data_IF_595353932605
#
_entry.id   IF_595353932605
#
_cell.length_a   1.000
_cell.length_b   1.000
_cell.length_c   1.000
_cell.angle_alpha   90.00
_cell.angle_beta   90.00
_cell.angle_gamma   90.00
#
_symmetry.space_group_name_H-M   'P 1'
#
loop_
_entity.id
_entity.type
_entity.pdbx_description
1 polymer ?
#
# COMPACT_ATOMS: atom_id res chain seq x y z
N UNK A 1 26.26 -1.63 22.45
CA UNK A 1 25.97 -3.10 22.79
C UNK A 1 24.53 -4.05 23.61
N UNK A 2 23.35 -3.36 23.25
CA UNK A 2 22.00 -3.84 23.38
C UNK A 2 21.18 -4.12 22.12
N UNK A 3 21.68 -3.51 20.82
CA UNK A 3 21.42 -4.08 19.50
C UNK A 3 21.21 -5.10 19.12
N UNK A 4 22.50 -6.00 19.24
CA UNK A 4 23.06 -7.39 19.05
C UNK A 4 21.63 -8.40 19.51
N UNK A 5 21.71 -8.08 20.95
CA UNK A 5 20.79 -9.44 21.87
C UNK A 5 19.16 -9.45 21.36
N UNK A 6 18.61 -7.80 20.63
CA UNK A 6 17.49 -7.82 20.28
C UNK A 6 17.46 -8.43 18.85
N UNK A 7 18.19 -8.51 18.07
CA UNK A 7 18.22 -9.11 16.60
C UNK A 7 18.24 -10.95 16.75
N UNK A 8 19.19 -10.71 17.68
CA UNK A 8 19.32 -12.51 17.97
C UNK A 8 18.44 -12.99 18.37
N UNK A 9 17.09 -12.55 18.92
CA UNK A 9 16.31 -13.00 19.87
C UNK A 9 14.82 -13.12 18.95
N UNK A 10 14.76 -12.10 17.90
CA UNK A 10 13.74 -11.33 16.99
C UNK A 10 14.79 -13.16 15.80
N UNK A 11 15.46 -13.14 15.50
CA UNK A 11 15.76 -13.77 14.67
C UNK A 11 15.85 -15.66 15.06
N UNK A 12 16.37 -15.83 16.25
CA UNK A 12 15.79 -17.51 16.77
C UNK A 12 13.97 -17.36 16.77
N UNK A 13 13.47 -16.84 16.92
CA UNK A 13 11.97 -17.17 16.76
C UNK A 13 11.51 -17.01 15.46
N UNK A 14 11.80 -16.09 15.20
CA UNK A 14 11.71 -16.72 13.08
C UNK A 14 12.06 -18.10 12.50
N UNK A 15 13.07 -18.43 13.34
CA UNK A 15 13.60 -19.68 13.09
C UNK A 15 13.08 -20.98 13.95
N UNK A 16 12.68 -20.53 15.17
CA UNK A 16 11.06 -21.79 15.92
C UNK A 16 9.98 -21.79 15.02
N UNK A 17 9.43 -20.67 14.06
CA UNK A 17 8.04 -20.93 13.60
C UNK A 17 8.56 -21.43 12.19
N UNK A 18 9.52 -21.68 11.87
CA UNK A 18 9.17 -22.51 10.62
C UNK A 18 9.80 -24.39 10.70
N UNK A 19 9.95 -24.48 11.79
CA UNK A 19 9.99 -25.83 12.03
C UNK A 19 8.53 -26.50 12.32
N UNK A 20 7.81 -25.98 12.54
CA UNK A 20 6.45 -26.96 12.39
C UNK A 20 5.42 -26.22 11.98
N UNK A 21 5.41 -27.22 10.66
CA UNK A 21 4.45 -28.06 10.04
C UNK A 21 4.61 -29.11 9.42
N UNK A 22 3.66 -30.34 9.88
CA UNK A 22 4.15 -31.65 9.49
C UNK A 22 4.17 -32.36 8.86
N UNK A 23 5.17 -33.45 8.72
CA UNK A 23 4.47 -34.41 7.71
C UNK A 23 5.38 -35.57 8.42
N UNK A 24 4.40 -36.52 8.38
CA UNK A 24 4.21 -38.13 9.00
C UNK A 24 4.57 -38.75 9.94
N UNK A 25 4.43 -39.50 11.14
CA UNK A 25 4.49 -40.66 11.38
C UNK A 25 3.73 -41.58 11.38
N UNK A 26 4.20 -42.42 11.00
CA UNK A 26 3.80 -43.94 10.80
C UNK A 26 4.03 -44.56 12.23
N UNK A 27 2.96 -45.23 12.43
CA UNK A 27 3.54 -46.40 13.54
C UNK A 27 3.89 -46.15 15.14
N UNK A 28 2.74 -46.46 16.08
CA UNK A 28 3.40 -47.44 17.36
C UNK A 28 1.43 -47.19 17.92
N UNK A 29 0.95 -48.31 17.65
CA UNK A 29 0.81 -49.53 18.19
C UNK A 29 0.19 -49.30 19.69
N UNK A 30 -1.44 -49.90 19.42
CA UNK A 30 -2.40 -49.80 20.75
C UNK A 30 -3.23 -51.03 19.73
N UNK A 31 -2.85 -52.23 20.42
CA UNK A 31 -4.18 -53.59 21.66
C UNK A 31 -5.29 -52.94 20.72
N UNK A 32 -5.42 -54.09 19.62
CA UNK A 32 -6.10 -54.99 19.61
C UNK A 32 -7.29 -55.48 21.13
N UNK A 33 -8.36 -54.64 21.42
CA UNK A 33 -9.35 -55.35 22.40
C UNK A 33 -10.97 -55.40 21.72
N UNK A 34 -11.47 -57.12 21.42
CA UNK A 34 -12.46 -57.34 21.00
C UNK A 34 -13.93 -56.39 22.22
N UNK A 35 -14.61 -56.18 21.81
CA UNK A 35 -15.68 -55.56 22.30
C UNK A 35 -17.32 -56.01 21.06
N UNK A 36 -17.38 -56.99 21.16
CA UNK A 36 -19.28 -56.96 20.17
C UNK A 36 -20.10 -56.58 21.65
N UNK A 37 -20.69 -55.45 20.98
CA UNK A 37 -22.15 -54.62 21.54
C UNK A 37 -22.85 -54.33 20.05
N UNK A 38 -23.82 -54.90 20.02
CA UNK A 38 -25.08 -54.92 19.55
C UNK A 38 -26.18 -53.74 18.38
N UNK A 39 -26.75 -54.01 17.72
CA UNK A 39 -27.87 -53.51 17.00
C UNK A 39 -28.68 -52.70 17.42
N UNK A 40 -28.14 -51.01 17.44
CA UNK A 40 -29.06 -49.91 17.66
C UNK A 40 -28.52 -48.82 17.04
N UNK A 41 -30.29 -48.51 16.47
CA UNK A 41 -30.26 -47.38 15.86
C UNK A 41 -30.18 -46.59 16.11
N UNK A 42 -29.37 -45.60 15.71
CA UNK A 42 -29.01 -44.23 15.87
C UNK A 42 -29.85 -43.50 14.69
N UNK A 43 -30.85 -42.74 15.66
CA UNK A 43 -31.89 -41.50 14.75
C UNK A 43 -31.14 -40.37 14.48
N UNK A 44 -30.75 -40.48 12.67
CA UNK A 44 -31.05 -39.89 12.30
C UNK A 44 -31.91 -38.44 11.95
N UNK A 45 -31.78 -37.41 12.93
CA UNK A 45 -32.57 -36.29 12.99
C UNK A 45 -31.94 -34.98 13.62
N UNK A 46 -31.85 -33.86 12.67
CA UNK A 46 -32.01 -32.63 12.61
C UNK A 46 -31.02 -31.87 13.63
N UNK A 47 -29.75 -32.13 12.11
CA UNK A 47 -29.16 -30.71 12.49
C UNK A 47 -28.61 -29.61 11.07
N UNK A 48 -29.70 -29.98 10.26
CA UNK A 48 -29.54 -29.41 8.73
C UNK A 48 -29.99 -28.34 8.11
N UNK A 49 -31.11 -27.48 9.35
CA UNK A 49 -32.08 -27.11 9.01
C UNK A 49 -31.64 -25.31 8.95
N UNK A 50 -30.59 -25.26 9.36
CA UNK A 50 -30.30 -23.68 9.86
C UNK A 50 -28.79 -23.25 8.96
N UNK A 51 -28.45 -23.83 7.81
CA UNK A 51 -27.62 -23.80 6.63
C UNK A 51 -28.33 -23.23 5.90
N UNK A 52 -29.33 -23.84 5.46
CA UNK A 52 -30.13 -23.19 3.81
C UNK A 52 -30.75 -21.74 3.81
N UNK A 53 -31.24 -21.35 5.49
CA UNK A 53 -31.44 -20.37 5.75
C UNK A 53 -30.74 -19.09 5.26
N UNK A 54 -29.35 -19.18 5.87
CA UNK A 54 -28.26 -18.24 5.40
C UNK A 54 -27.83 -18.10 4.47
N UNK A 55 -27.85 -19.28 3.60
CA UNK A 55 -27.05 -19.27 2.30
C UNK A 55 -28.25 -18.35 1.61
N UNK A 56 -29.75 -18.44 1.87
CA UNK A 56 -30.80 -18.09 1.09
C UNK A 56 -30.62 -16.38 0.96
N UNK A 57 -30.51 -16.04 2.39
CA UNK A 57 -30.43 -14.54 2.60
C UNK A 57 -28.92 -14.19 2.11
N UNK A 58 -27.72 -14.83 2.46
CA UNK A 58 -26.73 -14.27 1.63
C UNK A 58 -26.97 -13.84 -0.32
N UNK A 59 -28.08 -15.25 -0.68
CA UNK A 59 -27.68 -15.17 -1.65
C UNK A 59 -29.10 -13.61 -2.67
N UNK A 60 -30.12 -13.91 -1.65
CA UNK A 60 -30.63 -12.70 -1.79
C UNK A 60 -30.39 -11.26 -1.82
N UNK A 61 -28.99 -11.00 -0.90
CA UNK A 61 -28.26 -9.89 -0.54
C UNK A 61 -27.33 -9.92 -1.58
N UNK A 62 -27.22 -10.76 -1.83
CA UNK A 62 -26.07 -10.60 -3.21
C UNK A 62 -26.70 -10.06 -4.17
N UNK A 63 -28.32 -10.74 -4.62
CA UNK A 63 -29.11 -10.36 -5.78
C UNK A 63 -29.55 -8.71 -5.63
N UNK A 64 -29.82 -8.34 -4.58
CA UNK A 64 -30.59 -7.03 -4.12
C UNK A 64 -29.57 -6.17 -4.54
N UNK A 65 -27.98 -6.53 -3.96
CA UNK A 65 -26.89 -5.65 -4.30
C UNK A 65 -26.47 -5.73 -5.85
N UNK A 66 -27.08 -6.53 -6.84
CA UNK A 66 -26.11 -6.80 -7.70
C UNK A 66 -27.06 -6.22 -8.74
N UNK A 67 -28.53 -6.11 -8.42
CA UNK A 67 -29.54 -4.96 -9.38
C UNK A 67 -29.51 -3.87 -9.09
N UNK A 68 -28.95 -3.25 -8.07
CA UNK A 68 -28.67 -2.18 -7.81
C UNK A 68 -27.66 -1.43 -8.45
N UNK A 69 -26.32 -2.38 -8.66
CA UNK A 69 -25.38 -2.15 -9.60
C UNK A 69 -25.40 -2.43 -11.15
N UNK A 70 -26.51 -2.65 -11.49
CA UNK A 70 -26.79 -3.01 -13.28
C UNK A 70 -27.30 -2.42 -13.31
N UNK A 71 -27.38 -1.23 -12.93
CA UNK A 71 -27.93 0.20 -14.23
C UNK A 71 -27.08 0.60 -14.56
N UNK A 72 -27.18 0.96 -16.29
CA UNK A 72 -25.74 1.38 -16.73
C UNK A 72 -25.48 3.03 -16.15
N UNK A 73 -26.05 3.52 -15.56
CA UNK A 73 -25.96 4.62 -15.42
C UNK A 73 -25.11 4.76 -13.81
N UNK A 74 -25.25 3.67 -12.84
CA UNK A 74 -24.87 3.65 -11.57
C UNK A 74 -23.13 3.39 -11.76
N UNK A 75 -22.78 2.48 -12.98
CA UNK A 75 -21.66 1.84 -13.67
C UNK A 75 -20.62 3.18 -14.35
N UNK A 76 -21.27 4.13 -15.23
CA UNK A 76 -21.04 5.32 -15.49
C UNK A 76 -20.47 6.59 -13.90
N UNK A 77 -21.55 6.22 -13.14
CA UNK A 77 -21.23 7.18 -11.95
C UNK A 77 -20.67 7.14 -11.33
N UNK A 78 -20.39 5.73 -10.67
CA UNK A 78 -19.58 5.11 -9.50
C UNK A 78 -18.44 5.68 -9.84
N UNK A 79 -17.63 5.91 -10.82
CA UNK A 79 -15.80 6.29 -11.04
C UNK A 79 -16.11 7.80 -10.01
N UNK A 80 -16.91 8.56 -10.88
CA UNK A 80 -17.18 9.99 -10.03
C UNK A 80 -17.44 10.26 -8.73
N UNK A 81 -18.21 9.04 -8.54
CA UNK A 81 -18.62 9.06 -7.13
C UNK A 81 -17.47 8.70 -5.97
N UNK A 82 -16.94 7.64 -6.47
CA UNK A 82 -15.94 7.25 -5.74
C UNK A 82 -14.06 8.09 -5.70
N UNK A 83 -14.41 9.27 -6.97
CA UNK A 83 -13.46 10.25 -6.80
C UNK A 83 -13.94 11.11 -5.93
N UNK A 84 -14.73 11.70 -5.94
CA UNK A 84 -15.60 12.25 -4.48
C UNK A 84 -15.52 12.14 -3.75
N UNK A 85 -15.99 10.85 -3.08
CA UNK A 85 -15.76 10.40 -2.03
C UNK A 85 -14.43 10.43 -1.00
N UNK A 86 -13.45 9.79 -2.14
CA UNK A 86 -11.94 10.27 -1.72
C UNK A 86 -11.54 11.11 -1.74
N UNK A 87 -11.87 12.61 -2.34
CA UNK A 87 -11.61 14.04 -1.89
C UNK A 87 -11.86 14.15 -1.04
N UNK A 88 -13.53 14.19 -0.20
CA UNK A 88 -13.98 14.68 1.04
C UNK A 88 -13.04 13.89 2.02
N UNK A 89 -12.59 12.20 1.79
CA UNK A 89 -11.90 11.51 2.80
C UNK A 89 -10.21 12.05 3.14
N UNK A 90 -9.96 12.67 1.76
CA UNK A 90 -8.77 13.43 1.91
C UNK A 90 -8.61 14.91 2.50
N UNK A 91 -9.90 15.41 2.61
CA UNK A 91 -10.01 16.89 3.19
C UNK A 91 -9.96 16.46 4.64
N UNK A 92 -10.99 15.80 5.02
CA UNK A 92 -11.18 15.26 6.36
C UNK A 92 -10.62 14.54 7.03
N UNK A 93 -9.29 13.97 6.66
CA UNK A 93 -7.68 13.57 7.51
C UNK A 93 -7.37 14.82 7.11
N UNK A 94 -6.99 15.65 6.10
CA UNK A 94 -6.41 16.89 5.84
C UNK A 94 -6.38 17.79 7.16
N UNK A 95 -7.46 18.13 7.69
CA UNK A 95 -8.61 18.83 8.54
C UNK A 95 -8.37 18.04 10.07
N UNK A 96 -8.15 16.76 10.14
CA UNK A 96 -7.93 16.19 11.31
C UNK A 96 -6.52 16.01 11.55
N UNK A 97 -5.75 16.38 11.07
CA UNK A 97 -3.99 16.58 11.24
C UNK A 97 -3.97 17.69 11.99
N UNK A 98 -4.50 18.73 10.84
CA UNK A 98 -3.74 19.63 11.07
C UNK A 98 -4.91 20.26 12.25
N UNK A 99 -6.00 19.85 12.91
CA UNK A 99 -6.46 19.97 14.16
C UNK A 99 -5.66 19.32 15.38
N UNK A 100 -5.29 18.40 15.11
CA UNK A 100 -4.60 17.46 16.42
C UNK A 100 -3.25 18.09 16.43
N UNK A 101 -2.67 18.10 15.74
CA UNK A 101 -0.96 18.75 16.03
C UNK A 101 -0.46 20.14 15.73
N UNK A 102 -1.33 20.81 14.99
CA UNK A 102 -1.19 22.68 14.32
C UNK A 102 -1.15 23.51 16.29
N UNK A 103 -1.58 23.11 16.88
CA UNK A 103 -1.54 23.67 18.54
C UNK A 103 -0.66 23.70 19.05
N UNK A 104 -0.58 22.19 19.22
CA UNK A 104 0.76 21.16 19.65
C UNK A 104 2.38 21.76 19.24
N UNK A 105 2.24 22.03 18.01
CA UNK A 105 3.72 21.98 17.19
C UNK A 105 3.99 23.33 17.71
N UNK A 106 3.16 23.96 16.92
CA UNK A 106 2.98 25.81 17.63
C UNK A 106 3.58 25.79 19.29
N UNK A 107 3.03 25.46 20.13
CA UNK A 107 3.30 25.28 21.22
C UNK A 107 4.54 24.90 21.72
N UNK A 108 4.98 23.62 21.11
CA UNK A 108 6.27 23.33 21.11
C UNK A 108 7.68 23.99 20.53
N UNK A 109 7.07 24.70 18.89
CA UNK A 109 7.97 25.78 18.59
C UNK A 109 8.49 27.20 19.05
N UNK A 110 7.45 27.56 19.84
CA UNK A 110 7.42 28.69 20.90
C UNK A 110 8.06 28.33 21.86
N UNK A 111 8.21 27.25 22.51
CA UNK A 111 8.79 26.44 24.14
C UNK A 111 10.14 26.62 24.08
N UNK A 112 10.54 25.77 22.29
CA UNK A 112 11.80 26.04 21.71
C UNK A 112 12.70 27.09 22.05
N UNK A 113 12.21 28.02 21.27
CA UNK A 113 12.59 29.46 20.93
C UNK A 113 12.71 29.94 22.21
N UNK A 114 12.06 30.05 23.15
CA UNK A 114 11.66 30.47 24.63
C UNK A 114 13.43 30.01 25.34
N UNK A 115 13.05 28.84 25.54
CA UNK A 115 14.14 27.46 26.09
C UNK A 115 15.14 28.06 25.41
N UNK A 116 15.33 28.06 24.20
CA UNK A 116 17.30 28.54 23.30
C UNK A 116 17.29 29.82 23.90
N UNK A 117 16.07 31.18 24.08
CA UNK A 117 16.53 32.01 24.78
C UNK A 117 16.97 32.35 25.74
N UNK A 118 16.73 31.82 26.96
CA UNK A 118 16.92 31.43 28.24
C UNK A 118 18.25 30.69 28.54
N UNK A 119 18.82 29.90 27.72
CA UNK A 119 19.62 28.92 27.34
C UNK A 119 20.84 30.08 26.79
N UNK A 120 21.13 30.72 25.94
CA UNK A 120 21.42 31.19 25.83
C UNK A 120 22.21 32.22 27.13
N UNK A 121 21.41 32.68 27.36
CA UNK A 121 21.57 33.84 28.17
C UNK A 121 22.40 33.48 29.91
N UNK A 122 21.42 31.78 30.20
CA UNK A 122 22.31 31.51 30.82
C UNK A 122 23.96 31.08 30.67
N UNK A 123 24.45 30.46 29.74
CA UNK A 123 25.65 29.88 29.17
C UNK A 123 26.35 31.14 28.68
N UNK A 124 25.87 32.44 28.44
CA UNK A 124 26.56 33.38 28.65
C UNK A 124 27.31 34.18 29.88
N UNK A 125 26.00 33.81 30.93
CA UNK A 125 26.29 34.23 32.38
C UNK A 125 27.59 33.53 33.04
N UNK A 126 27.13 32.17 32.89
CA UNK A 126 28.39 30.95 33.83
C UNK A 126 29.50 31.30 32.84
N UNK A 127 29.40 31.41 31.21
CA UNK A 127 31.01 31.96 30.89
C UNK A 127 31.88 32.64 31.01
N UNK A 128 30.75 33.82 31.08
CA UNK A 128 31.48 35.55 31.54
C UNK A 128 31.80 34.93 33.20
N UNK A 129 30.85 34.84 34.28
CA UNK A 129 31.59 34.57 36.04
C UNK A 129 33.00 33.61 35.72
N UNK A 130 32.68 32.66 35.13
CA UNK A 130 33.71 31.77 34.65
C UNK A 130 34.91 32.85 34.90
N UNK A 131 35.43 33.40 33.35
CA UNK A 131 36.15 33.81 32.79
C UNK A 131 36.63 34.80 34.13
N UNK A 132 35.79 35.73 34.44
CA UNK A 132 35.76 37.18 35.84
C UNK A 132 36.86 36.63 37.42
N UNK A 133 35.91 35.03 37.43
CA UNK A 133 36.37 34.35 38.93
C UNK A 133 37.49 33.60 39.09
N UNK A 134 38.01 32.89 37.57
CA UNK A 134 39.34 32.40 37.25
C UNK A 134 40.69 33.32 37.70
N UNK A 135 40.14 34.55 37.14
CA UNK A 135 41.23 35.37 37.16
C UNK A 135 41.97 36.25 38.62
N UNK A 136 42.02 34.83 39.22
CA UNK A 136 42.87 35.22 40.82
C UNK A 136 43.41 36.01 41.24
N UNK A 137 43.95 36.96 40.34
CA UNK A 137 45.11 37.64 40.61
C UNK A 137 44.56 39.28 39.84
N UNK A 138 43.36 39.09 38.97
CA UNK A 138 43.29 40.80 38.95
C UNK A 138 41.59 40.55 39.25
N UNK A 139 41.87 41.46 40.60
CA UNK A 139 40.34 41.95 41.00
C UNK A 139 39.87 43.47 39.67
N UNK A 140 39.62 42.90 38.54
CA UNK A 140 39.21 44.15 37.83
C UNK A 140 37.65 43.77 38.72
N UNK A 141 37.25 45.68 39.76
CA UNK A 141 36.30 46.00 39.72
C UNK A 141 35.22 46.13 38.19
N UNK A 142 34.64 45.54 37.89
CA UNK A 142 34.29 45.53 36.68
C UNK A 142 32.74 46.20 37.27
N UNK A 143 32.72 47.44 36.88
CA UNK A 143 31.08 48.02 36.53
C UNK A 143 30.17 47.44 35.81
N UNK A 144 29.31 47.18 36.92
CA UNK A 144 27.62 46.77 36.41
C UNK A 144 27.35 46.77 35.07
N UNK A 145 27.53 47.93 34.63
CA UNK A 145 27.25 48.06 33.14
C UNK A 145 28.35 47.47 31.92
N UNK A 146 29.77 47.41 32.79
CA UNK A 146 30.71 46.64 31.46
C UNK A 146 30.81 45.39 31.78
N UNK A 147 29.83 44.73 32.55
CA UNK A 147 29.50 43.30 32.82
C UNK A 147 28.16 42.94 31.84
N UNK A 148 27.19 43.78 31.96
CA UNK A 148 26.16 43.79 30.91
C UNK A 148 26.70 43.69 29.32
N UNK A 149 26.82 44.58 28.85
CA UNK A 149 27.46 44.71 27.84
C UNK A 149 28.65 43.85 27.18
N UNK A 150 29.72 43.35 28.12
CA UNK A 150 30.41 41.71 28.28
C UNK A 150 28.96 40.24 27.70
N UNK A 151 28.32 40.36 28.59
CA UNK A 151 27.05 39.38 28.47
C UNK A 151 25.93 39.92 27.06
N UNK A 152 26.02 40.72 26.61
CA UNK A 152 25.40 41.35 25.19
C UNK A 152 26.55 40.09 24.39
N UNK A 153 27.41 40.76 24.51
CA UNK A 153 28.34 40.48 23.05
C UNK A 153 28.84 38.75 22.97
N UNK A 154 28.56 38.35 23.75
CA UNK A 154 28.89 36.56 24.22
C UNK A 154 27.58 36.38 23.66
N UNK A 155 26.11 36.68 24.40
CA UNK A 155 25.05 36.10 23.50
C UNK A 155 24.90 36.60 21.78
N UNK A 156 25.07 37.32 21.29
CA UNK A 156 25.32 37.67 20.14
C UNK A 156 26.56 36.57 19.22
N UNK A 157 27.49 36.58 19.79
CA UNK A 157 28.88 35.77 19.43
C UNK A 157 28.07 34.31 19.46
N UNK A 158 27.23 33.47 20.67
CA UNK A 158 26.72 32.32 20.23
C UNK A 158 25.16 32.42 19.58
N UNK A 159 25.22 33.57 19.23
CA UNK A 159 23.70 33.21 17.97
C UNK A 159 24.47 33.49 16.88
N UNK A 160 25.51 34.45 16.29
CA UNK A 160 26.04 33.99 14.86
C UNK A 160 26.84 32.65 15.12
N UNK A 161 27.50 31.69 16.01
CA UNK A 161 28.06 30.52 15.87
C UNK A 161 26.94 29.57 15.75
N UNK A 162 25.59 29.55 16.56
CA UNK A 162 24.46 28.75 16.25
C UNK A 162 24.35 28.71 14.92
N UNK A 163 23.91 30.07 14.30
CA UNK A 163 23.65 30.39 13.07
C UNK A 163 24.81 29.59 11.87
N UNK A 164 25.78 29.20 12.25
CA UNK A 164 26.71 28.67 11.62
C UNK A 164 26.57 26.69 11.62
N UNK A 165 25.80 26.38 12.82
CA UNK A 165 26.01 25.38 13.31
C UNK A 165 24.49 25.06 12.38
N UNK A 166 24.60 24.23 11.32
CA UNK A 166 23.57 23.86 10.44
C UNK A 166 22.51 22.53 11.42
N UNK A 167 22.04 23.06 12.20
CA UNK A 167 21.17 22.25 13.23
C UNK A 167 19.80 22.66 12.60
N UNK A 168 19.11 21.59 12.45
CA UNK A 168 17.25 21.82 11.88
C UNK A 168 16.69 22.27 13.61
N UNK A 169 15.94 23.57 12.91
CA UNK A 169 15.09 24.02 13.64
C UNK A 169 13.91 24.01 13.50
N UNK A 170 13.17 23.63 14.53
CA UNK A 170 11.85 23.46 14.39
C UNK A 170 11.02 24.48 13.70
N UNK A 171 11.07 24.47 12.23
CA UNK A 171 9.74 25.99 11.42
C UNK A 171 8.33 25.92 12.40
N UNK A 172 7.80 27.33 12.14
CA UNK A 172 7.13 27.70 12.35
C UNK A 172 5.66 27.28 11.52
N UNK A 173 4.87 27.10 11.55
CA UNK A 173 3.61 26.56 10.54
C UNK A 173 4.20 24.86 9.68
N UNK A 174 4.65 24.61 10.41
CA UNK A 174 4.95 23.03 10.03
C UNK A 174 3.48 22.19 9.33
N UNK A 175 2.65 22.52 10.35
CA UNK A 175 0.84 21.68 10.68
C UNK A 175 -0.11 22.58 9.74
N UNK A 176 0.56 23.78 8.23
CA UNK A 176 -0.65 23.88 7.72
C UNK A 176 -1.36 23.30 7.32
N UNK A 177 -2.36 23.52 6.45
CA UNK A 177 -3.55 22.54 5.95
C UNK A 177 -3.43 21.90 4.55
N UNK A 178 -2.51 22.54 3.84
CA UNK A 178 -1.57 22.00 2.84
C UNK A 178 -0.86 20.56 2.81
N UNK A 179 0.68 21.12 4.06
CA UNK A 179 1.12 19.97 4.52
C UNK A 179 0.42 19.28 4.94
N UNK A 180 -0.76 19.20 5.81
CA UNK A 180 -1.65 18.46 6.24
C UNK A 180 -2.48 17.38 5.71
N UNK A 181 -2.65 18.03 4.17
CA UNK A 181 -3.45 17.25 2.96
C UNK A 181 -2.43 16.29 2.61
N UNK A 182 -0.69 17.20 2.40
CA UNK A 182 0.04 16.23 1.67
C UNK A 182 0.57 15.22 2.58
N UNK A 183 0.26 15.04 3.75
CA UNK A 183 0.67 14.43 4.43
C UNK A 183 -0.64 12.64 4.86
N UNK A 184 -1.75 13.50 4.61
CA UNK A 184 -2.36 12.52 4.78
C UNK A 184 -2.82 11.49 3.22
N UNK A 185 -2.05 12.46 1.94
CA UNK A 185 -2.52 12.55 0.96
C UNK A 185 -1.20 10.97 0.64
N UNK A 186 -0.19 11.09 1.16
CA UNK A 186 1.21 10.27 1.28
C UNK A 186 0.84 9.13 2.06
N UNK A 187 -0.15 8.99 3.05
CA UNK A 187 -0.42 8.52 3.81
C UNK A 187 -1.17 7.09 3.07
N UNK A 188 -2.37 8.12 2.83
CA UNK A 188 -2.77 6.56 1.50
C UNK A 188 -2.49 6.44 0.40
N UNK A 189 -1.28 6.48 0.22
CA UNK A 189 -0.14 6.53 -0.85
C UNK A 189 0.46 5.17 -0.60
N UNK A 190 0.36 4.83 0.46
CA UNK A 190 1.57 3.95 1.15
C UNK A 190 2.88 4.49 1.48
N UNK A 191 3.28 5.85 0.62
CA UNK A 191 4.34 6.23 0.22
C UNK A 191 5.37 6.86 1.84
N UNK A 192 4.43 7.05 2.82
CA UNK A 192 4.53 7.54 4.15
C UNK A 192 4.81 9.43 3.83
N UNK A 193 5.59 9.88 5.48
CA UNK A 193 6.03 10.60 5.27
C UNK A 193 7.12 10.71 6.12
N UNK A 194 8.34 10.11 6.17
CA UNK A 194 9.74 10.14 7.25
C UNK A 194 9.68 10.96 7.73
N UNK A 195 9.58 12.51 7.20
CA UNK A 195 10.15 14.13 7.81
C UNK A 195 8.78 13.96 9.00
N UNK A 196 7.94 13.82 9.11
CA UNK A 196 6.83 14.10 10.04
C UNK A 196 5.79 13.34 10.42
N UNK A 197 5.73 12.80 11.73
CA UNK A 197 4.81 12.16 12.46
C UNK A 197 4.12 12.67 13.28
N UNK A 198 2.90 12.48 13.59
CA UNK A 198 2.11 12.95 14.60
C UNK A 198 2.50 12.46 16.03
N UNK A 199 2.91 13.39 16.68
CA UNK A 199 3.45 13.74 18.08
C UNK A 199 3.12 13.52 18.91
N UNK A 200 1.22 13.42 18.86
CA UNK A 200 0.07 13.89 19.56
C UNK A 200 -0.45 12.36 19.37
N UNK A 201 -0.74 11.47 20.54
CA UNK A 201 -1.72 10.19 20.80
C UNK A 201 -2.53 10.11 19.78
N UNK A 202 -3.67 11.53 19.75
CA UNK A 202 -4.42 12.02 19.24
C UNK A 202 -4.47 11.54 17.85
N UNK A 203 -3.25 11.89 16.94
CA UNK A 203 -2.86 11.84 15.65
C UNK A 203 -2.02 11.05 15.15
N UNK A 204 -1.91 9.93 16.30
CA UNK A 204 -1.09 8.71 16.12
C UNK A 204 -2.27 7.68 16.03
N UNK A 205 -3.25 7.67 16.85
CA UNK A 205 -4.48 6.57 16.93
C UNK A 205 -5.27 6.86 15.43
N UNK A 206 -5.60 8.28 15.55
CA UNK A 206 -6.55 8.86 14.15
C UNK A 206 -5.88 7.82 12.83
N UNK A 207 -4.18 8.17 12.63
CA UNK A 207 -3.51 7.94 11.79
C UNK A 207 -3.89 6.25 11.40
N UNK A 208 -3.83 5.67 11.90
CA UNK A 208 -3.95 4.13 12.23
C UNK A 208 -5.36 3.82 11.64
N UNK A 209 -6.03 4.48 12.23
CA UNK A 209 -7.83 4.21 11.42
C UNK A 209 -7.97 4.98 10.48
N UNK A 210 -7.40 5.62 9.85
CA UNK A 210 -7.29 6.22 8.61
C UNK A 210 -7.06 5.64 7.46
N UNK A 211 -5.39 5.23 8.13
CA UNK A 211 -5.20 4.38 6.69
C UNK A 211 -5.48 2.55 7.01
N UNK A 212 -6.44 2.17 7.62
CA UNK A 212 -7.11 1.08 7.42
C UNK A 212 -8.45 1.01 6.69
N UNK A 213 -9.46 2.21 7.22
CA UNK A 213 -10.32 2.42 5.76
C UNK A 213 -9.70 2.94 4.35
N UNK A 214 -9.00 4.24 5.02
CA UNK A 214 -8.26 4.82 3.59
C UNK A 214 -7.50 4.37 2.77
N UNK A 215 -6.69 3.21 2.87
CA UNK A 215 -5.72 2.71 1.75
C UNK A 215 -6.52 1.73 0.92
N UNK A 216 -8.00 0.95 1.55
CA UNK A 216 -8.48 0.35 0.66
C UNK A 216 -9.25 1.07 -0.26
N UNK A 217 -10.12 1.95 0.32
CA UNK A 217 -10.76 3.25 -0.88
C UNK A 217 -9.64 3.63 -1.74
N UNK A 218 -8.61 4.12 -1.07
CA UNK A 218 -7.61 4.90 -2.06
C UNK A 218 -7.31 3.90 -3.65
N UNK A 219 -6.46 2.92 -3.27
CA UNK A 219 -6.58 1.96 -4.36
C UNK A 219 -7.79 1.66 -4.93
N UNK A 220 -8.50 1.09 -4.47
CA UNK A 220 -9.85 0.51 -5.27
C UNK A 220 -10.50 1.61 -5.70
N UNK A 221 -10.49 2.92 -5.59
CA UNK A 221 -10.86 3.98 -6.84
C UNK A 221 -9.83 3.85 -8.10
N UNK A 222 -8.54 3.99 -7.46
CA UNK A 222 -7.66 4.11 -8.81
C UNK A 222 -7.92 2.76 -9.35
N UNK A 223 -7.94 1.62 -8.95
CA UNK A 223 -8.68 0.16 -9.75
C UNK A 223 -10.27 0.45 -10.73
N UNK A 224 -11.23 0.90 -9.96
CA UNK A 224 -12.13 1.60 -10.62
C UNK A 224 -12.41 2.14 -12.08
N UNK A 225 -11.00 3.38 -11.66
CA UNK A 225 -11.15 4.28 -12.85
C UNK A 225 -10.25 3.53 -14.00
N UNK A 226 -8.84 2.91 -13.63
CA UNK A 226 -7.91 2.49 -14.25
C UNK A 226 -9.14 1.45 -15.74
N UNK A 227 -9.99 0.60 -14.56
CA UNK A 227 -11.14 -0.50 -15.06
C UNK A 227 -11.95 0.21 -16.07
N UNK A 228 -12.47 0.77 -15.87
CA UNK A 228 -13.96 1.50 -15.99
C UNK A 228 -13.77 2.48 -17.37
N UNK A 229 -12.43 3.67 -17.15
CA UNK A 229 -11.99 4.09 -17.87
C UNK A 229 -11.13 4.28 -18.59
N UNK A 230 -9.87 3.25 -18.60
CA UNK A 230 -8.53 3.45 -18.87
C UNK A 230 -8.55 2.16 -19.62
N UNK A 231 -8.77 1.07 -19.07
CA UNK A 231 -8.82 -0.20 -19.58
C UNK A 231 -9.83 -0.46 -21.37
N UNK A 232 -11.10 0.16 -21.51
CA UNK A 232 -11.59 0.10 -22.31
C UNK A 232 -10.77 0.84 -23.52
N UNK A 233 -10.25 1.81 -23.55
CA UNK A 233 -9.43 2.09 -24.70
C UNK A 233 -8.17 1.11 -25.09
N UNK A 234 -7.99 0.30 -24.40
CA UNK A 234 -6.76 -0.98 -24.32
C UNK A 234 -7.79 -2.27 -24.63
N UNK A 235 -9.08 -2.39 -25.23
CA UNK A 235 -9.93 -3.42 -25.37
C UNK A 235 -9.39 -3.67 -26.89
N UNK A 236 -9.19 -2.93 -28.30
CA UNK A 236 -8.82 -2.95 -29.52
C UNK A 236 -7.41 -3.52 -29.49
N UNK A 237 -6.68 -3.18 -29.23
CA UNK A 237 -5.26 -3.70 -28.86
C UNK A 237 -5.46 -4.92 -27.67
N UNK A 238 -6.11 -5.53 -27.10
CA UNK A 238 -5.89 -6.82 -26.66
C UNK A 238 -6.39 -8.01 -27.27
N UNK A 239 -7.23 -7.97 -28.25
CA UNK A 239 -7.65 -8.94 -29.06
C UNK A 239 -7.18 -10.25 -29.16
N UNK A 240 -5.74 -9.83 -29.96
CA UNK A 240 -5.01 -10.86 -30.55
C UNK A 240 -3.71 -10.75 -29.26
N UNK A 241 -3.36 -12.26 -29.22
CA UNK A 241 -2.01 -12.79 -28.15
C UNK A 241 -1.12 -11.64 -28.40
N UNK A 242 -0.36 -11.33 -29.65
CA UNK A 242 0.58 -10.41 -30.49
C UNK A 242 0.25 -9.56 -29.77
N UNK A 243 -1.05 -8.47 -29.84
CA UNK A 243 -1.11 -7.33 -30.22
C UNK A 243 -1.04 -6.86 -28.06
N UNK A 244 -1.62 -7.98 -27.79
CA UNK A 244 -1.58 -7.85 -26.12
C UNK A 244 -0.25 -7.86 -25.50
N UNK A 245 0.93 -7.82 -26.47
CA UNK A 245 2.65 -8.15 -26.34
C UNK A 245 2.85 -6.64 -26.00
N UNK A 246 2.46 -5.93 -27.54
CA UNK A 246 2.58 -4.87 -27.93
C UNK A 246 1.79 -4.02 -26.45
N UNK A 247 0.98 -4.23 -26.27
CA UNK A 247 -0.06 -3.59 -25.54
C UNK A 247 1.12 -3.47 -24.12
N UNK A 248 1.62 -4.51 -24.00
CA UNK A 248 2.00 -4.75 -22.49
C UNK A 248 3.12 -3.67 -22.58
N UNK A 249 4.34 -4.07 -23.68
CA UNK A 249 5.30 -3.35 -24.22
C UNK A 249 5.21 -2.08 -24.25
N UNK A 250 4.05 -1.54 -24.47
CA UNK A 250 3.99 -0.02 -24.52
C UNK A 250 3.34 0.84 -23.20
N UNK A 251 2.55 -0.18 -22.39
CA UNK A 251 2.27 0.40 -21.14
C UNK A 251 3.88 0.97 -20.64
N UNK A 252 4.56 -0.80 -20.48
CA UNK A 252 6.07 -0.62 -19.70
C UNK A 252 7.20 0.53 -20.35
N UNK A 253 7.05 0.76 -21.88
CA UNK A 253 7.30 1.59 -22.48
C UNK A 253 7.05 3.26 -22.12
N UNK A 254 6.03 3.41 -21.67
CA UNK A 254 5.30 4.25 -21.87
C UNK A 254 5.72 4.66 -19.86
N UNK A 255 5.50 3.71 -18.67
CA UNK A 255 5.79 3.80 -17.44
C UNK A 255 7.22 4.11 -16.95
N UNK A 256 8.41 3.95 -18.14
CA UNK A 256 9.56 4.10 -18.09
C UNK A 256 10.16 5.44 -18.68
N UNK A 257 9.21 5.62 -19.44
CA UNK A 257 9.51 7.13 -19.83
C UNK A 257 9.14 8.25 -18.83
N UNK A 258 7.81 8.06 -18.61
CA UNK A 258 7.17 8.27 -17.08
C UNK A 258 8.06 8.34 -16.13
N UNK A 259 8.99 7.79 -15.91
CA UNK A 259 9.58 7.54 -14.80
C UNK A 259 10.88 8.64 -14.88
N UNK A 260 11.56 8.65 -16.29
CA UNK A 260 12.50 9.67 -16.29
C UNK A 260 12.33 10.97 -16.53
N UNK A 261 10.53 11.34 -16.53
CA UNK A 261 10.33 12.21 -16.57
C UNK A 261 10.31 13.52 -15.55
N UNK A 262 9.94 12.23 -14.23
CA UNK A 262 9.56 12.36 -13.25
C UNK A 262 11.15 12.54 -12.39
N UNK A 263 12.15 11.66 -12.71
CA UNK A 263 13.44 12.30 -12.61
C UNK A 263 13.97 13.60 -13.03
N UNK A 264 13.52 13.83 -13.93
CA UNK A 264 14.06 15.39 -14.72
C UNK A 264 13.24 16.50 -14.05
N UNK A 265 11.76 16.30 -13.71
CA UNK A 265 11.30 17.24 -12.41
C UNK A 265 11.68 17.00 -11.42
N UNK A 266 12.13 16.02 -10.52
CA UNK A 266 13.15 16.49 -9.44
C UNK A 266 14.45 16.84 -9.53
N UNK A 267 15.10 16.52 -10.75
CA UNK A 267 16.60 16.94 -10.98
C UNK A 267 16.20 18.56 -10.67
N UNK A 268 15.52 19.21 -11.98
CA UNK A 268 15.13 20.79 -11.84
C UNK A 268 14.74 21.29 -10.48
N UNK A 269 13.94 21.10 -9.76
CA UNK A 269 13.75 21.20 -8.11
C UNK A 269 14.71 20.95 -7.25
N UNK A 270 15.51 19.83 -6.50
CA UNK A 270 16.21 19.63 -5.77
C UNK A 270 17.91 19.80 -6.43
N UNK A 271 18.22 20.16 -7.55
CA UNK A 271 19.12 20.45 -8.06
C UNK A 271 20.91 19.40 -8.06
N UNK A 272 20.48 18.01 -7.14
CA UNK A 272 21.25 17.19 -6.80
C UNK A 272 21.86 16.33 -8.30
N UNK A 273 22.23 15.33 -7.76
CA UNK A 273 22.86 14.51 -9.13
C UNK A 273 21.92 14.08 -9.62
N UNK A 274 21.58 13.62 -10.99
CA UNK A 274 20.40 13.11 -11.98
C UNK A 274 20.51 11.81 -11.50
N UNK A 275 21.38 10.74 -11.33
CA UNK A 275 21.11 9.73 -10.81
C UNK A 275 20.43 9.56 -9.34
N UNK A 276 20.14 10.26 -8.45
CA UNK A 276 19.54 10.25 -7.35
C UNK A 276 18.21 10.32 -7.71
N UNK A 277 18.06 11.77 -8.27
CA UNK A 277 16.81 11.95 -8.73
C UNK A 277 16.18 10.88 -9.42
N UNK A 278 16.58 10.13 -10.23
CA UNK A 278 16.14 8.72 -11.09
C UNK A 278 16.09 7.65 -10.32
N UNK A 279 16.69 7.27 -9.18
CA UNK A 279 16.52 6.56 -8.02
C UNK A 279 15.60 6.86 -6.91
N UNK A 280 15.27 8.00 -6.94
CA UNK A 280 14.07 8.68 -5.85
C UNK A 280 12.74 8.68 -6.86
N UNK A 281 12.88 8.56 -8.16
CA UNK A 281 12.12 8.81 -9.13
C UNK A 281 11.28 6.81 -8.91
N UNK A 282 12.29 5.97 -9.53
CA UNK A 282 12.12 4.86 -9.15
C UNK A 282 11.54 4.30 -8.19
N UNK A 283 12.00 4.49 -7.05
CA UNK A 283 11.72 3.78 -5.77
C UNK A 283 10.07 4.56 -5.68
N UNK A 284 9.79 6.02 -5.79
CA UNK A 284 8.51 6.32 -5.64
C UNK A 284 7.52 5.80 -6.15
N UNK A 285 8.25 5.35 -7.43
CA UNK A 285 6.75 4.93 -8.66
C UNK A 285 6.48 3.20 -8.00
N UNK A 286 6.83 3.05 -7.28
CA UNK A 286 7.17 1.68 -6.71
C UNK A 286 6.37 2.06 -4.92
N UNK A 287 5.73 3.27 -4.90
CA UNK A 287 5.49 3.58 -2.79
C UNK A 287 6.57 3.02 -2.01
N UNK A 288 7.87 3.22 -2.60
CA UNK A 288 8.92 3.11 -1.74
C UNK A 288 9.55 4.82 -1.83
N UNK A 289 9.45 4.95 -0.14
CA UNK A 289 9.86 6.43 0.46
C UNK A 289 11.11 6.54 0.61
N UNK A 290 12.21 7.31 0.08
CA UNK A 290 13.56 7.84 -0.17
C UNK A 290 13.36 8.96 1.32
N UNK A 291 14.44 9.06 2.50
CA UNK A 291 14.46 10.12 2.92
C UNK A 291 15.00 11.73 2.53
N UNK A 292 14.76 11.47 1.34
CA UNK A 292 15.21 12.92 0.41
C UNK A 292 13.89 13.90 0.02
N UNK A 293 12.62 13.59 0.86
CA UNK A 293 12.26 14.76 0.53
C UNK A 293 11.74 15.43 1.67
N UNK A 294 12.38 16.11 2.59
CA UNK A 294 12.12 16.78 3.72
C UNK A 294 12.56 17.96 3.22
N UNK A 295 12.85 18.39 2.20
CA UNK A 295 13.24 19.67 1.58
C UNK A 295 12.50 20.60 0.41
N UNK A 296 11.30 19.46 0.01
CA UNK A 296 10.87 20.18 -0.93
C UNK A 296 9.54 21.12 -0.48
N UNK A 297 9.21 22.25 -1.47
CA UNK A 297 8.37 23.10 -1.02
C UNK A 297 6.79 22.53 -1.33
N UNK A 298 5.52 22.69 -0.47
CA UNK A 298 4.92 21.77 -0.12
C UNK A 298 3.73 21.33 -1.79
N UNK A 299 3.85 22.65 -2.36
CA UNK A 299 3.41 22.58 -3.91
C UNK A 299 4.10 21.28 -4.70
N UNK A 300 5.42 21.23 -4.73
CA UNK A 300 6.11 20.26 -5.45
C UNK A 300 6.02 18.86 -4.71
N UNK A 301 5.95 18.72 -3.50
CA UNK A 301 5.54 17.29 -3.00
C UNK A 301 4.09 17.55 -3.62
N UNK A 302 3.04 17.86 -3.39
CA UNK A 302 1.60 17.60 -3.90
C UNK A 302 2.27 17.08 -5.41
N UNK A 303 2.41 17.21 -6.23
CA UNK A 303 2.72 17.27 -7.66
C UNK A 303 3.46 15.94 -7.46
N UNK A 304 4.38 16.32 -6.69
CA UNK A 304 4.82 14.68 -6.71
C UNK A 304 4.28 13.52 -6.13
N UNK A 305 2.84 13.76 -5.40
CA UNK A 305 1.99 12.49 -4.94
C UNK A 305 1.57 12.47 -5.75
N UNK A 306 0.32 13.46 -7.13
CA UNK A 306 -0.01 13.35 -7.93
C UNK A 306 0.69 12.35 -9.27
N UNK A 307 1.81 12.63 -9.44
CA UNK A 307 2.76 11.86 -10.07
C UNK A 307 2.87 10.72 -9.75
N UNK A 308 3.05 9.66 -8.41
CA UNK A 308 3.17 9.55 -8.14
C UNK A 308 1.79 8.23 -8.00
N UNK A 309 0.81 8.86 -7.92
CA UNK A 309 -0.62 7.97 -8.49
C UNK A 309 -1.04 8.12 -9.46
N UNK A 310 -0.53 8.64 -11.00
CA UNK A 310 -0.59 8.18 -12.02
C UNK A 310 0.37 6.77 -12.50
N UNK A 311 1.40 7.25 -11.84
CA UNK A 311 2.37 6.03 -11.66
C UNK A 311 1.61 4.41 -11.42
N UNK A 312 1.17 4.19 -10.35
CA UNK A 312 0.25 3.49 -9.85
C UNK A 312 -1.08 3.04 -10.53
N UNK A 313 -1.84 4.05 -11.24
CA UNK A 313 -2.66 3.75 -12.10
C UNK A 313 -2.13 2.94 -13.47
N UNK A 314 -0.50 3.24 -13.92
CA UNK A 314 -0.27 2.45 -14.63
C UNK A 314 0.22 1.17 -14.64
N UNK A 315 0.83 0.94 -13.27
CA UNK A 315 1.41 -0.47 -12.68
C UNK A 315 -0.24 -1.00 -12.53
N UNK A 316 -1.50 -0.75 -12.40
CA UNK A 316 -2.50 -1.37 -12.13
C UNK A 316 -2.72 -1.70 -13.58
N UNK A 317 -2.64 -1.20 -14.32
CA UNK A 317 -2.97 -1.25 -15.84
C UNK A 317 -2.28 -2.71 -16.12
N UNK A 318 -0.86 -2.63 -16.52
CA UNK A 318 -0.06 -3.59 -16.37
C UNK A 318 -0.46 -4.68 -15.78
N UNK A 319 -1.49 -4.66 -14.26
CA UNK A 319 -1.60 -6.19 -13.99
C UNK A 319 -2.94 -6.53 -14.53
N UNK A 320 -4.01 -5.71 -14.46
CA UNK A 320 -5.05 -5.85 -15.52
C UNK A 320 -4.69 -6.90 -17.14
N UNK A 321 -3.70 -6.32 -18.05
CA UNK A 321 -3.50 -6.96 -19.21
C UNK A 321 -2.70 -8.06 -18.76
N UNK A 322 -2.23 -8.46 -18.26
CA UNK A 322 -1.70 -9.87 -17.59
C UNK A 322 -2.72 -10.49 -17.10
N UNK A 323 -3.45 -10.03 -16.58
CA UNK A 323 -4.53 -10.78 -15.59
C UNK A 323 -5.40 -10.97 -16.84
N UNK A 324 -5.92 -10.45 -17.72
CA UNK A 324 -6.55 -10.75 -18.77
C UNK A 324 -6.20 -11.82 -19.72
N UNK A 325 -4.48 -11.68 -20.18
CA UNK A 325 -4.33 -12.63 -20.79
C UNK A 325 -4.09 -13.98 -20.01
N UNK A 326 -3.72 -14.16 -18.32
CA UNK A 326 -4.04 -15.40 -18.01
C UNK A 326 -4.82 -15.88 -17.76
N UNK A 327 -6.11 -15.16 -17.65
CA UNK A 327 -7.57 -15.53 -17.82
C UNK A 327 -7.74 -16.37 -19.12
N UNK A 328 -7.51 -15.68 -20.56
CA UNK A 328 -7.74 -16.48 -22.09
C UNK A 328 -6.79 -17.40 -22.04
N UNK A 329 -5.53 -17.44 -21.46
CA UNK A 329 -4.47 -18.46 -21.77
C UNK A 329 -5.30 -20.04 -20.74
N UNK A 330 -5.67 -19.79 -19.79
CA UNK A 330 -6.54 -20.45 -18.90
C UNK A 330 -8.18 -21.18 -19.95
N UNK A 331 -8.78 -20.24 -20.18
CA UNK A 331 -9.72 -20.65 -20.79
C UNK A 331 -9.59 -21.41 -22.41
N UNK A 332 -8.77 -21.29 -22.81
CA UNK A 332 -8.59 -22.16 -24.35
C UNK A 332 -8.11 -23.31 -23.70
N UNK A 333 -7.17 -23.43 -22.37
CA UNK A 333 -6.59 -25.10 -22.19
C UNK A 333 -7.71 -26.00 -21.62
N UNK A 334 -8.57 -24.82 -21.18
CA UNK A 334 -9.53 -25.81 -20.65
C UNK A 334 -10.70 -26.56 -21.66
N UNK A 335 -11.13 -25.80 -22.84
CA UNK A 335 -11.61 -26.10 -24.31
C UNK A 335 -11.19 -26.97 -25.16
N UNK A 336 -9.40 -27.32 -25.29
CA UNK A 336 -8.95 -28.45 -25.39
C UNK A 336 -8.69 -29.63 -24.99
N UNK A 337 -8.62 -29.70 -23.40
CA UNK A 337 -9.61 -30.99 -22.95
C UNK A 337 -10.83 -31.33 -22.97
N UNK A 338 -11.65 -30.45 -23.20
CA UNK A 338 -12.86 -31.13 -23.85
C UNK A 338 -13.37 -31.41 -25.21
N UNK A 339 -12.30 -30.95 -26.11
CA UNK A 339 -12.53 -31.38 -27.28
C UNK A 339 -11.81 -32.65 -27.80
N UNK A 340 -10.94 -33.10 -26.84
CA UNK A 340 -9.65 -34.32 -26.99
C UNK A 340 -10.67 -35.27 -26.29
N UNK A 341 -11.27 -35.45 -24.99
CA UNK A 341 -12.43 -36.28 -24.61
C UNK A 341 -13.22 -36.47 -25.59
N UNK A 342 -14.24 -35.22 -26.40
CA UNK A 342 -15.22 -35.68 -26.84
C UNK A 342 -15.20 -36.39 -28.32
N UNK A 343 -14.07 -36.04 -28.69
CA UNK A 343 -13.02 -36.98 -29.88
C UNK A 343 -12.94 -38.72 -29.62
N UNK A 344 -12.30 -38.63 -28.33
CA UNK A 344 -12.29 -39.88 -27.76
C UNK A 344 -13.66 -40.70 -27.71
N UNK A 345 -14.87 -39.80 -27.28
CA UNK A 345 -15.63 -40.55 -27.35
C UNK A 345 -16.79 -41.08 -28.74
N UNK A 346 -16.19 -40.22 -29.82
CA UNK A 346 -16.51 -40.13 -30.98
C UNK A 346 -16.26 -42.03 -31.49
N UNK A 347 -14.75 -42.09 -31.29
CA UNK A 347 -14.01 -42.48 -31.95
C UNK A 347 -15.16 -44.75 -31.18
N UNK A 348 -15.25 -44.39 -30.31
CA UNK A 348 -15.58 -45.49 -29.68
C UNK A 348 -17.35 -45.77 -29.79
N UNK A 349 -17.94 -45.34 -30.94
CA UNK A 349 -19.48 -45.45 -31.38
C UNK A 349 -18.97 -45.99 -33.24
N UNK A 350 -18.44 -46.98 -33.33
CA UNK A 350 -18.84 -47.66 -34.29
C UNK A 350 -20.04 -48.27 -34.70
N UNK A 351 -20.94 -47.31 -35.22
CA UNK A 351 -22.48 -48.01 -35.63
C UNK A 351 -21.98 -49.96 -35.92
N UNK A 352 -22.93 -50.49 -35.20
CA UNK A 352 -23.48 -51.40 -35.37
C UNK A 352 -23.44 -52.34 -36.57
N UNK A 353 -23.21 -52.85 -37.01
CA UNK A 353 -23.07 -53.44 -38.63
C UNK A 353 -24.33 -53.66 -38.79
N UNK A 354 -25.25 -52.82 -40.04
CA UNK A 354 -26.41 -53.43 -40.32
C UNK A 354 -26.15 -54.54 -41.40
N UNK A 355 -26.72 -55.57 -40.38
CA UNK A 355 -26.92 -56.96 -41.12
C UNK A 355 -28.15 -56.79 -41.61
N UNK A 356 -28.31 -56.59 -43.32
CA UNK A 356 -29.22 -56.84 -43.70
C UNK A 356 -29.82 -58.15 -43.83
N UNK A 357 -30.83 -58.52 -43.56
CA UNK A 357 -31.53 -59.77 -43.79
C UNK A 357 -32.45 -59.99 -44.66
N UNK A 358 -31.86 -60.24 -45.80
CA UNK A 358 -32.94 -60.65 -47.32
C UNK A 358 -33.28 -62.05 -46.90
N UNK A 359 -34.57 -61.95 -47.20
CA UNK A 359 -35.57 -62.89 -47.19
C UNK A 359 -35.84 -62.91 -48.43
N UNK A 360 -35.56 -64.48 -48.95
CA UNK A 360 -36.30 -64.58 -50.20
C UNK A 360 -37.00 -65.46 -50.35
N UNK A 361 -37.90 -65.48 -51.92
CA UNK A 361 -39.41 -65.70 -51.87
C UNK A 361 -39.95 -67.11 -51.42
N UNK A 362 -38.97 -68.02 -51.01
CA UNK A 362 -39.20 -69.51 -50.54
C UNK A 362 -39.30 -69.03 -48.75
N UNK A 363 -39.13 -68.42 -48.57
CA UNK A 363 -39.29 -67.95 -46.74
C UNK A 363 -37.77 -68.38 -45.68
N UNK A 364 -37.07 -68.68 -46.67
CA UNK A 364 -35.29 -68.95 -45.55
C UNK A 364 -34.90 -67.37 -45.58
N UNK A 365 -34.51 -67.17 -44.27
CA UNK A 365 -33.84 -66.06 -43.96
C UNK A 365 -32.02 -66.43 -43.61
N UNK A 366 -31.52 -65.98 -44.99
CA UNK A 366 -29.58 -66.45 -44.68
C UNK A 366 -29.19 -64.63 -44.11
N UNK A 367 -28.12 -64.53 -43.56
CA UNK A 367 -27.69 -63.87 -42.39
C UNK A 367 -26.58 -63.62 -43.39
N UNK A 368 -26.26 -62.54 -44.57
CA UNK A 368 -25.16 -62.10 -45.09
C UNK A 368 -24.30 -61.10 -44.15
N UNK A 369 -22.92 -61.53 -43.98
CA UNK A 369 -21.92 -61.00 -43.51
C UNK A 369 -21.42 -59.88 -44.23
#
# INVERSE_FOLDING_TARGET
APFSSFLQAVTMRLLALRVLQPKQQLQQGLNYSSIDVEDGEWNGLRVCQDEEGTAMLLDRLRRSTADVFSSKIVRRLAPALMVIALAMYLFLGATAFFFFENSVHEAGVRRFYMNQAVNRRHYARAISSRIFNDTKNLLIIIDRDQTDRVHQLLVDSLKKYEGRLQMKQPAANDWNLLKSFNYAYGLLLTVGHDAKIPETIGGQVFSLLYCLIGIPLFFGTIFVIVRFAVFPLFTPLLSTSRRRWLAFFLVLLFLALWSVLLSLFLYSITGQNYWTALYIAAFATMTIQINHYETLPPLYFLALLLIVTVSLGLLMLLGLIILDGYAKCVARRGSACHADDAVGAAETRKPPPKVTVIVDEAGESHIAK
#
